data_IF_539733310653
#
_entry.id   IF_539733310653
#
_cell.length_a   1.000
_cell.length_b   1.000
_cell.length_c   1.000
_cell.angle_alpha   90.00
_cell.angle_beta   90.00
_cell.angle_gamma   90.00
#
_symmetry.space_group_name_H-M   'P 1'
#
loop_
_entity.id
_entity.type
_entity.pdbx_description
1 polymer ?
#
# COMPACT_ATOMS: atom_id res chain seq x y z
N UNK A 1 -65.59 -45.79 -34.08
CA UNK A 1 -64.53 -46.64 -33.23
C UNK A 1 -63.30 -47.42 -33.74
N UNK A 2 -62.39 -47.44 -32.88
CA UNK A 2 -60.45 -47.73 -33.12
C UNK A 2 -60.12 -46.86 -33.76
N UNK A 3 -59.07 -46.03 -33.13
CA UNK A 3 -57.81 -46.24 -32.94
C UNK A 3 -56.62 -46.14 -33.45
N UNK A 4 -55.92 -45.36 -33.07
CA UNK A 4 -54.04 -45.85 -33.79
C UNK A 4 -53.36 -45.87 -35.07
N UNK A 5 -52.88 -44.18 -35.15
CA UNK A 5 -51.49 -43.81 -34.73
C UNK A 5 -50.21 -44.52 -34.78
N UNK A 6 -49.55 -43.89 -35.16
CA UNK A 6 -48.02 -45.53 -35.70
C UNK A 6 -46.94 -44.15 -36.58
N UNK A 7 -46.66 -43.37 -36.09
CA UNK A 7 -45.49 -42.76 -36.56
C UNK A 7 -44.12 -43.29 -37.23
N UNK A 8 -43.40 -43.01 -38.01
CA UNK A 8 -41.71 -42.62 -37.84
C UNK A 8 -41.37 -41.64 -39.13
N UNK A 9 -40.44 -41.33 -39.19
CA UNK A 9 -39.25 -40.27 -38.74
C UNK A 9 -38.49 -39.67 -39.12
N UNK A 10 -38.67 -38.42 -39.74
CA UNK A 10 -37.82 -37.27 -40.75
C UNK A 10 -36.43 -37.07 -39.96
N UNK A 11 -35.78 -37.48 -40.68
CA UNK A 11 -34.22 -36.61 -40.27
C UNK A 11 -33.99 -35.90 -41.59
N UNK A 12 -33.95 -35.05 -41.47
CA UNK A 12 -33.33 -33.13 -41.93
C UNK A 12 -33.30 -32.25 -41.37
N UNK A 13 -32.12 -31.98 -41.34
CA UNK A 13 -32.10 -30.02 -40.78
C UNK A 13 -31.29 -30.58 -39.10
N UNK A 14 -30.50 -29.96 -39.11
CA UNK A 14 -29.94 -29.24 -37.90
C UNK A 14 -28.46 -29.26 -38.25
N UNK A 15 -28.16 -28.39 -39.44
CA UNK A 15 -27.08 -27.85 -39.14
C UNK A 15 -27.37 -25.88 -38.95
N UNK A 16 -26.04 -25.50 -38.30
CA UNK A 16 -26.12 -23.94 -37.74
C UNK A 16 -26.71 -24.27 -36.33
N UNK A 17 -25.72 -24.97 -35.44
CA UNK A 17 -25.57 -23.95 -33.95
C UNK A 17 -24.38 -24.31 -33.07
N UNK A 18 -22.89 -24.06 -33.81
CA UNK A 18 -21.65 -24.45 -32.95
C UNK A 18 -20.94 -22.93 -33.66
N UNK A 19 -20.91 -21.92 -33.90
CA UNK A 19 -20.08 -20.96 -33.90
C UNK A 19 -20.08 -19.59 -32.58
N UNK A 20 -20.68 -19.69 -31.90
CA UNK A 20 -21.27 -18.22 -31.05
C UNK A 20 -20.62 -18.53 -29.56
N UNK A 21 -20.00 -19.30 -28.97
CA UNK A 21 -19.61 -19.74 -27.77
C UNK A 21 -18.45 -19.65 -27.35
N UNK A 22 -17.50 -19.16 -27.78
CA UNK A 22 -15.78 -18.93 -27.62
C UNK A 22 -15.02 -17.51 -27.45
N UNK A 23 -16.13 -16.49 -26.66
CA UNK A 23 -15.96 -14.98 -26.57
C UNK A 23 -16.04 -14.41 -25.13
N UNK A 24 -15.78 -15.45 -24.23
CA UNK A 24 -15.58 -14.78 -22.52
C UNK A 24 -15.01 -15.53 -22.08
N UNK A 25 -13.76 -15.22 -21.90
CA UNK A 25 -12.18 -15.92 -20.99
C UNK A 25 -11.60 -14.96 -21.58
N UNK A 26 -12.14 -13.42 -20.77
CA UNK A 26 -11.36 -12.67 -20.50
C UNK A 26 -10.09 -13.32 -19.45
N UNK A 27 -9.17 -13.02 -19.78
CA UNK A 27 -8.25 -13.53 -18.45
C UNK A 27 -7.61 -12.23 -18.22
N UNK A 28 -8.79 -11.32 -17.46
CA UNK A 28 -8.25 -10.49 -16.39
C UNK A 28 -7.77 -11.23 -15.55
N UNK A 29 -6.14 -10.66 -15.25
CA UNK A 29 -5.30 -11.16 -14.13
C UNK A 29 -6.22 -10.03 -13.29
N UNK A 30 -5.90 -11.14 -12.32
CA UNK A 30 -6.62 -10.63 -10.73
C UNK A 30 -6.08 -9.17 -10.46
N UNK A 31 -6.69 -8.45 -10.42
CA UNK A 31 -6.18 -6.97 -9.83
C UNK A 31 -5.15 -6.59 -8.47
N UNK A 32 -4.27 -6.59 -8.58
CA UNK A 32 -3.59 -6.67 -7.62
C UNK A 32 -4.13 -5.69 -6.39
N UNK A 33 -4.44 -6.26 -5.28
CA UNK A 33 -4.96 -5.33 -4.32
C UNK A 33 -3.42 -4.53 -3.55
N UNK A 34 -3.01 -3.75 -3.61
CA UNK A 34 -2.26 -2.91 -2.79
C UNK A 34 -2.38 -2.19 -1.36
N UNK A 35 -3.55 -2.46 -1.23
CA UNK A 35 -3.91 -1.69 0.21
C UNK A 35 -4.01 -3.11 1.00
N UNK A 36 -4.59 -4.35 0.55
CA UNK A 36 -4.29 -5.67 1.23
C UNK A 36 -3.39 -6.54 1.87
N UNK A 37 -1.93 -5.88 0.65
CA UNK A 37 -0.29 -5.96 0.34
C UNK A 37 -0.35 -5.22 1.79
N UNK A 38 -0.33 -3.90 1.68
CA UNK A 38 0.30 -3.10 2.96
C UNK A 38 -0.60 -3.33 4.48
N UNK A 39 -1.54 -3.85 4.32
CA UNK A 39 -1.58 -4.53 5.35
C UNK A 39 -1.16 -5.90 5.86
N UNK A 40 -1.26 -6.55 5.02
CA UNK A 40 -0.67 -7.60 5.63
C UNK A 40 1.06 -7.62 5.81
N UNK A 41 1.44 -7.12 5.34
CA UNK A 41 2.73 -6.51 5.63
C UNK A 41 3.01 -6.22 7.42
N UNK A 42 2.30 -5.08 7.31
CA UNK A 42 1.91 -4.23 8.85
C UNK A 42 1.98 -5.76 9.59
N UNK A 43 0.84 -6.20 9.33
CA UNK A 43 0.47 -7.48 10.19
C UNK A 43 1.59 -8.24 10.67
N UNK A 44 2.23 -8.95 9.77
CA UNK A 44 3.42 -9.54 9.97
C UNK A 44 4.66 -9.03 10.55
N UNK A 45 4.80 -7.79 10.27
CA UNK A 45 5.64 -6.73 11.05
C UNK A 45 4.94 -6.89 12.40
N UNK A 46 4.48 -6.64 12.80
CA UNK A 46 3.08 -6.31 14.53
C UNK A 46 3.72 -7.81 14.53
N UNK A 47 3.62 -9.48 14.41
CA UNK A 47 3.54 -10.28 14.71
C UNK A 47 5.45 -10.86 15.16
N UNK A 48 6.15 -10.20 14.70
CA UNK A 48 7.55 -11.11 14.59
C UNK A 48 8.89 -9.71 14.88
N UNK A 49 8.10 -8.25 15.26
CA UNK A 49 9.38 -6.84 15.68
C UNK A 49 8.35 -6.36 16.97
N UNK A 50 9.46 -5.52 17.55
CA UNK A 50 9.03 -4.55 18.73
C UNK A 50 8.76 -3.84 18.11
N UNK A 51 6.86 -3.28 18.67
CA UNK A 51 6.16 -2.00 18.37
C UNK A 51 6.43 -1.13 19.49
N UNK A 52 6.62 0.30 18.81
CA UNK A 52 7.25 1.49 19.81
C UNK A 52 6.75 2.25 19.58
N UNK A 53 5.98 3.01 20.25
CA UNK A 53 6.11 4.55 20.01
C UNK A 53 6.87 5.62 19.10
N UNK A 54 6.25 6.30 17.68
CA UNK A 54 7.30 6.87 17.02
C UNK A 54 7.78 7.85 16.95
N UNK A 55 6.98 8.97 18.17
CA UNK A 55 7.56 10.62 18.82
C UNK A 55 8.73 10.01 19.97
N UNK A 56 7.90 9.46 20.36
CA UNK A 56 9.25 8.90 21.92
C UNK A 56 10.14 8.13 21.20
N UNK A 57 10.28 7.27 19.98
CA UNK A 57 11.72 6.64 19.61
C UNK A 57 12.17 7.94 18.23
N UNK A 58 11.93 8.58 18.26
CA UNK A 58 12.98 9.50 17.12
C UNK A 58 12.99 10.76 18.37
N UNK A 59 12.39 10.99 19.57
CA UNK A 59 12.63 12.26 20.69
C UNK A 59 14.03 11.54 21.50
N UNK A 60 13.93 10.37 21.38
CA UNK A 60 15.15 9.23 22.19
C UNK A 60 16.11 9.27 21.31
N UNK A 61 16.59 9.39 20.11
CA UNK A 61 17.32 9.44 19.21
C UNK A 61 17.59 7.98 18.43
N UNK A 62 16.68 7.38 18.14
CA UNK A 62 15.87 6.21 17.09
C UNK A 62 16.44 7.02 15.86
N UNK A 63 16.48 5.96 14.49
CA UNK A 63 17.34 6.56 13.64
C UNK A 63 15.95 5.53 12.59
N UNK A 64 16.03 6.58 11.35
CA UNK A 64 15.24 5.98 10.36
C UNK A 64 16.45 5.45 8.77
N UNK A 65 17.00 4.99 8.66
CA UNK A 65 17.93 4.07 7.89
C UNK A 65 17.56 3.21 7.15
N UNK A 66 17.61 3.46 5.74
CA UNK A 66 17.24 2.52 4.54
C UNK A 66 18.14 2.06 4.20
N UNK A 67 19.77 2.94 3.67
CA UNK A 67 21.08 2.69 3.60
C UNK A 67 22.26 3.07 4.89
N UNK A 68 23.02 2.24 4.93
CA UNK A 68 23.72 2.32 6.14
C UNK A 68 24.41 4.08 5.80
N UNK A 69 25.07 4.57 5.01
CA UNK A 69 25.32 5.85 4.36
C UNK A 69 24.49 6.86 4.31
N UNK A 70 23.41 6.79 4.88
CA UNK A 70 22.00 8.01 4.70
C UNK A 70 22.47 8.57 5.56
N UNK A 71 22.10 9.98 4.92
CA UNK A 71 22.22 11.21 6.15
C UNK A 71 20.43 10.88 6.79
N UNK A 72 20.62 10.38 8.48
CA UNK A 72 19.19 10.37 9.17
C UNK A 72 18.35 11.85 8.54
N UNK A 73 17.29 11.35 8.49
CA UNK A 73 16.09 12.43 8.73
C UNK A 73 15.28 12.84 10.09
N UNK A 74 15.21 11.56 10.71
CA UNK A 74 15.27 11.19 12.34
C UNK A 74 14.44 12.58 12.76
N UNK A 75 14.96 12.98 13.97
CA UNK A 75 14.58 14.41 14.72
C UNK A 75 14.07 15.42 14.14
N UNK A 76 15.20 15.90 13.54
CA UNK A 76 14.45 17.32 13.02
C UNK A 76 13.53 17.53 11.71
N UNK A 77 13.19 16.51 11.06
CA UNK A 77 12.54 16.14 10.05
C UNK A 77 11.35 15.70 9.99
N UNK A 78 11.38 14.02 10.82
CA UNK A 78 10.29 13.04 10.78
C UNK A 78 9.57 13.38 11.75
N UNK A 79 10.17 14.37 13.48
CA UNK A 79 9.33 14.45 14.58
C UNK A 79 8.26 15.78 14.04
N UNK A 80 8.61 16.53 13.56
CA UNK A 80 7.90 17.70 13.37
C UNK A 80 6.59 17.12 11.89
N UNK A 81 7.51 16.34 11.27
CA UNK A 81 6.13 16.11 9.96
C UNK A 81 4.81 15.01 10.84
N UNK A 82 5.52 13.98 11.96
CA UNK A 82 4.65 13.49 12.35
C UNK A 82 4.05 13.91 13.20
N UNK A 83 4.02 15.02 14.35
CA UNK A 83 3.36 16.09 15.07
C UNK A 83 2.28 16.83 14.08
N UNK A 84 2.50 17.25 13.01
CA UNK A 84 1.52 17.78 12.17
C UNK A 84 0.63 16.74 11.75
N UNK A 85 0.69 15.40 11.29
CA UNK A 85 0.06 14.72 11.14
C UNK A 85 -0.80 13.87 12.03
N UNK A 86 -0.50 13.73 13.58
CA UNK A 86 -1.10 13.96 14.54
C UNK A 86 -1.86 14.54 14.82
N UNK A 87 -1.39 15.79 14.75
CA UNK A 87 -2.27 17.40 15.43
C UNK A 87 -3.39 17.62 14.36
N UNK A 88 -3.15 17.41 13.40
CA UNK A 88 -4.51 17.67 11.87
C UNK A 88 -5.39 16.65 11.41
N UNK A 89 -4.63 15.15 11.87
CA UNK A 89 -5.65 13.96 11.12
C UNK A 89 -5.41 13.13 12.28
N UNK A 90 -4.99 13.17 13.76
CA UNK A 90 -5.25 12.62 14.86
C UNK A 90 -4.92 10.96 14.35
N UNK A 91 -3.60 11.09 13.83
CA UNK A 91 -3.12 9.53 13.29
C UNK A 91 -2.09 9.65 15.07
N UNK A 92 -2.05 8.20 15.35
CA UNK A 92 -0.97 7.76 16.03
C UNK A 92 0.25 6.64 15.60
N UNK A 93 1.46 7.13 15.76
CA UNK A 93 2.48 6.76 15.07
C UNK A 93 3.16 5.95 15.77
N UNK A 94 3.22 4.69 15.07
CA UNK A 94 4.48 3.65 15.54
C UNK A 94 5.42 3.31 14.77
N UNK A 95 6.52 3.05 15.57
CA UNK A 95 7.71 2.13 14.49
C UNK A 95 7.50 0.90 15.10
N UNK A 96 8.53 -0.29 13.60
CA UNK A 96 8.77 -1.50 14.23
C UNK A 96 9.85 -1.42 14.46
N UNK A 97 10.60 -2.15 15.01
CA UNK A 97 12.29 -2.48 14.99
C UNK A 97 12.42 -3.67 15.52
N UNK A 98 14.09 -4.08 15.03
CA UNK A 98 14.37 -5.03 15.34
C UNK A 98 14.45 -5.70 17.20
N UNK A 99 14.71 -6.95 17.55
CA UNK A 99 14.69 -7.07 19.14
C UNK A 99 16.31 -6.85 19.32
N UNK A 100 17.17 -7.19 18.44
CA UNK A 100 18.52 -6.75 18.66
C UNK A 100 19.33 -5.28 18.22
N UNK A 101 18.03 -4.92 17.27
CA UNK A 101 18.77 -3.66 16.93
C UNK A 101 17.90 -2.70 17.55
N UNK A 102 17.20 -2.14 18.30
CA UNK A 102 15.88 -0.63 18.78
C UNK A 102 16.32 0.43 18.65
N UNK A 103 17.15 0.23 17.73
CA UNK A 103 17.98 2.04 17.83
C UNK A 103 17.22 2.60 16.07
N UNK A 104 17.53 0.93 15.46
CA UNK A 104 16.62 1.33 13.54
C UNK A 104 15.46 0.99 13.78
N UNK A 105 14.64 2.05 12.62
CA UNK A 105 13.48 1.73 12.40
C UNK A 105 13.46 1.10 11.33
N UNK A 106 12.49 -0.19 11.20
CA UNK A 106 12.22 -0.88 9.84
C UNK A 106 11.27 -0.34 9.34
N UNK A 107 9.76 0.02 9.98
CA UNK A 107 8.94 0.78 9.09
C UNK A 107 8.14 1.98 10.20
N UNK A 108 7.82 2.80 9.50
CA UNK A 108 7.19 3.52 10.20
C UNK A 108 5.59 3.61 9.68
N UNK A 109 4.81 3.29 10.98
CA UNK A 109 3.17 3.00 10.59
C UNK A 109 2.03 3.74 11.64
N UNK A 110 0.77 4.15 11.03
CA UNK A 110 0.13 4.51 11.66
C UNK A 110 -1.09 3.65 11.47
N UNK A 111 -2.00 3.29 12.12
CA UNK A 111 -3.75 2.76 12.16
C UNK A 111 -4.31 3.86 11.51
N UNK A 112 -5.26 4.17 10.30
CA UNK A 112 -5.94 5.18 9.73
C UNK A 112 -7.38 5.45 10.50
N UNK A 113 -7.50 6.70 10.55
CA UNK A 113 -8.60 6.69 11.73
C UNK A 113 -9.77 6.78 11.60
N UNK A 114 -11.18 6.34 11.69
CA UNK A 114 -12.28 6.17 11.25
C UNK A 114 -12.95 7.49 10.34
N UNK A 115 -13.01 7.31 9.28
CA UNK A 115 -13.37 8.81 8.63
C UNK A 115 -12.42 9.87 8.28
N UNK A 116 -11.01 9.61 8.45
CA UNK A 116 -9.75 9.71 7.73
C UNK A 116 -10.61 10.28 6.16
N UNK A 117 -10.08 11.93 6.00
CA UNK A 117 -9.91 12.15 4.61
C UNK A 117 -8.74 11.89 4.10
N UNK A 118 -8.74 10.95 3.49
CA UNK A 118 -7.32 10.41 2.85
C UNK A 118 -7.18 11.23 1.55
N UNK A 119 -7.47 11.98 0.82
CA UNK A 119 -7.22 13.47 0.02
C UNK A 119 -6.86 14.23 0.78
N UNK A 120 -7.32 15.13 1.60
CA UNK A 120 -7.00 15.88 2.82
C UNK A 120 -5.52 15.65 3.00
N UNK A 121 -5.63 14.07 3.72
CA UNK A 121 -3.92 13.89 4.55
C UNK A 121 -3.22 13.84 2.96
N UNK A 122 -3.07 13.50 1.80
CA UNK A 122 -2.24 13.42 0.97
C UNK A 122 -2.10 14.89 0.14
N UNK A 123 -2.99 15.82 0.07
CA UNK A 123 -2.39 17.38 0.16
C UNK A 123 -1.65 18.23 0.88
N UNK A 124 -1.62 17.81 2.35
CA UNK A 124 -1.52 18.28 3.11
C UNK A 124 0.37 17.97 3.47
N UNK A 125 0.28 16.21 2.96
CA UNK A 125 1.70 15.62 2.83
C UNK A 125 2.48 16.00 1.55
N UNK A 126 1.97 16.57 -0.02
CA UNK A 126 2.41 17.18 -0.81
C UNK A 126 3.07 18.74 -0.31
N UNK A 127 2.27 19.28 0.72
CA UNK A 127 2.58 20.57 1.20
C UNK A 127 3.99 20.29 1.69
N UNK A 128 4.10 19.22 3.06
CA UNK A 128 4.49 19.33 3.89
C UNK A 128 6.00 18.88 3.06
N UNK A 129 6.04 18.27 2.12
CA UNK A 129 7.10 17.70 0.91
C UNK A 129 8.19 18.82 0.46
N UNK A 130 7.14 19.97 0.08
CA UNK A 130 8.16 21.05 -0.03
C UNK A 130 9.30 21.33 0.62
N UNK A 131 9.13 21.08 2.09
CA UNK A 131 10.47 21.27 2.96
C UNK A 131 10.73 20.40 3.59
N UNK A 132 10.64 19.11 3.25
CA UNK A 132 11.14 17.70 3.62
C UNK A 132 13.05 17.56 2.73
N UNK A 133 13.76 17.32 3.08
CA UNK A 133 15.22 17.20 2.41
C UNK A 133 15.49 16.23 1.51
N UNK A 134 14.67 15.31 1.12
CA UNK A 134 14.24 14.00 0.46
C UNK A 134 12.57 13.67 -0.19
N UNK A 135 12.06 12.94 -0.51
CA UNK A 135 11.21 12.05 -0.97
C UNK A 135 10.28 11.73 0.31
N UNK A 136 9.09 12.19 0.57
CA UNK A 136 7.93 11.30 1.53
C UNK A 136 7.15 10.47 0.79
N UNK A 137 7.47 9.04 1.06
CA UNK A 137 6.42 7.94 0.34
C UNK A 137 5.46 7.28 0.95
N UNK A 138 4.51 7.23 0.58
CA UNK A 138 3.28 6.86 0.86
C UNK A 138 2.68 5.64 0.58
N UNK A 139 2.52 4.31 1.92
CA UNK A 139 1.52 3.46 1.53
C UNK A 139 0.51 3.30 2.11
N UNK A 140 -0.97 2.89 1.18
CA UNK A 140 -2.36 3.15 1.80
C UNK A 140 -2.97 1.65 2.47
N UNK A 141 -2.74 1.03 2.81
CA UNK A 141 -3.84 0.11 3.64
C UNK A 141 -5.28 0.34 3.81
N UNK A 142 -5.93 -0.25 4.09
CA UNK A 142 -7.44 -0.31 4.35
C UNK A 142 -7.45 0.05 5.62
N UNK A 143 -6.41 -0.60 6.66
CA UNK A 143 -6.32 -0.60 8.05
C UNK A 143 -5.56 0.34 8.70
N UNK A 144 -4.17 0.37 7.73
CA UNK A 144 -3.43 1.27 7.98
C UNK A 144 -2.19 2.38 6.65
N UNK A 145 -0.97 3.06 7.21
CA UNK A 145 -0.75 4.47 6.66
C UNK A 145 0.56 4.14 6.92
N UNK A 146 1.43 3.87 6.11
CA UNK A 146 2.84 3.85 6.29
C UNK A 146 3.58 5.14 5.61
N UNK A 147 4.92 5.50 6.30
CA UNK A 147 5.50 6.69 5.65
C UNK A 147 7.02 5.64 5.80
N UNK A 148 7.90 6.48 4.25
CA UNK A 148 8.98 5.86 3.70
C UNK A 148 9.47 7.23 3.37
N UNK A 149 10.99 6.88 3.47
CA UNK A 149 11.67 8.63 3.33
C UNK A 149 12.87 8.37 2.29
N UNK A 150 13.21 8.59 1.31
CA UNK A 150 14.24 8.57 0.45
C UNK A 150 15.15 9.81 0.28
N UNK A 151 16.41 9.45 0.26
CA UNK A 151 17.17 10.92 -0.08
C UNK A 151 17.12 11.46 -1.07
N UNK A 152 17.77 12.87 -1.10
CA UNK A 152 17.76 13.21 -2.20
C UNK A 152 18.70 12.84 -3.66
N UNK A 153 19.61 11.74 -3.24
CA UNK A 153 20.50 11.20 -3.78
C UNK A 153 19.84 9.82 -4.65
N UNK A 154 18.68 9.38 -3.87
CA UNK A 154 17.78 8.23 -4.03
C UNK A 154 16.83 8.81 -5.17
N UNK A 155 16.22 9.69 -4.59
CA UNK A 155 15.11 10.63 -5.41
C UNK A 155 15.50 10.76 -6.60
N UNK A 156 17.23 11.81 -7.35
CA UNK A 156 17.46 11.78 -8.51
C UNK A 156 17.45 10.49 -9.15
N UNK A 157 18.09 9.23 -8.47
CA UNK A 157 18.07 7.64 -9.54
C UNK A 157 16.50 7.37 -10.08
N UNK A 158 15.79 7.74 -9.22
CA UNK A 158 14.23 7.36 -9.46
C UNK A 158 13.51 8.31 -10.17
N UNK A 159 14.04 9.83 -10.84
CA UNK A 159 13.11 10.48 -11.67
C UNK A 159 13.78 10.11 -12.95
N UNK A 160 15.10 9.39 -13.27
CA UNK A 160 15.36 9.42 -14.60
C UNK A 160 14.34 8.42 -15.28
N UNK A 161 13.53 8.80 -15.65
CA UNK A 161 12.15 8.43 -17.12
C UNK A 161 13.31 6.93 -17.59
N UNK A 162 12.71 5.93 -17.45
CA UNK A 162 12.88 4.54 -18.01
C UNK A 162 12.53 5.05 -19.91
N UNK A 163 12.99 5.62 -20.41
CA UNK A 163 13.54 5.89 -22.02
C UNK A 163 15.22 6.17 -22.45
N UNK A 164 15.50 5.25 -21.82
CA UNK A 164 17.32 5.04 -22.65
C UNK A 164 16.95 4.03 -23.54
#
# INVERSE_FOLDING_TARGET
MGLMNGRKQTQLGWSLFLCLMVSVLGCSKPKLDLAEITDSRIDKAHESLRKVDALTFFENGGLYIDFPDDPPFDRPYIVPLLTTLTEEFHFEWSVFTLHEDPQQALELVAKIPPGTDRKAVQLRLAELQEEFPGDILQEWGDDYFSLDFNNAEESEYFRVPENS
#
